data_IF_315017458506
#
_entry.id   IF_315017458506
#
_cell.length_a   1.000
_cell.length_b   1.000
_cell.length_c   1.000
_cell.angle_alpha   90.00
_cell.angle_beta   90.00
_cell.angle_gamma   90.00
#
_symmetry.space_group_name_H-M   'P 1'
#
loop_
_entity.id
_entity.type
_entity.pdbx_description
1 polymer ?
#
# COMPACT_ATOMS: atom_id res chain seq x y z
N UNK A 1 -24.82 -6.13 7.28
CA UNK A 1 -26.26 -6.87 6.46
C UNK A 1 -27.42 -7.47 7.77
N UNK A 2 -27.83 -8.57 7.22
CA UNK A 2 -28.68 -9.40 8.06
C UNK A 2 -29.08 -10.69 7.83
N UNK A 3 -28.82 -11.31 8.78
CA UNK A 3 -28.38 -13.14 8.49
C UNK A 3 -29.96 -13.50 8.28
N UNK A 4 -30.27 -14.52 6.97
CA UNK A 4 -30.90 -14.98 6.86
C UNK A 4 -31.29 -16.22 5.99
N UNK A 5 -32.59 -17.01 6.37
CA UNK A 5 -32.13 -18.41 5.67
C UNK A 5 -31.72 -18.11 3.75
N UNK A 6 -30.92 -19.14 3.52
CA UNK A 6 -30.14 -18.62 1.77
C UNK A 6 -31.31 -18.93 0.78
N UNK A 7 -32.36 -20.14 1.12
CA UNK A 7 -33.01 -20.78 0.33
C UNK A 7 -34.66 -20.40 0.32
N UNK A 8 -35.13 -19.77 1.48
CA UNK A 8 -36.32 -19.28 1.38
C UNK A 8 -36.71 -17.86 1.67
N UNK A 9 -34.99 -17.17 1.61
CA UNK A 9 -35.44 -15.51 1.83
C UNK A 9 -35.90 -14.91 0.45
N UNK A 10 -37.11 -14.07 0.29
CA UNK A 10 -36.71 -13.90 -1.24
C UNK A 10 -35.64 -12.73 -1.62
N UNK A 11 -35.20 -13.03 -2.70
CA UNK A 11 -33.65 -11.84 -3.51
C UNK A 11 -34.36 -10.45 -2.86
N UNK A 12 -35.54 -9.97 -3.02
CA UNK A 12 -35.54 -8.76 -3.23
C UNK A 12 -35.81 -8.27 -1.48
N UNK A 13 -36.24 -8.90 -0.60
CA UNK A 13 -35.88 -8.69 0.77
C UNK A 13 -34.58 -8.79 1.82
N UNK A 14 -33.55 -9.17 0.70
CA UNK A 14 -31.97 -9.60 1.85
C UNK A 14 -30.88 -8.23 1.67
N UNK A 15 -30.64 -8.31 2.91
CA UNK A 15 -29.61 -7.24 3.20
C UNK A 15 -28.23 -8.27 3.35
N UNK A 16 -27.69 -8.30 2.00
CA UNK A 16 -26.71 -9.28 1.79
C UNK A 16 -25.05 -8.87 1.62
N UNK A 17 -24.90 -8.58 2.73
CA UNK A 17 -23.32 -8.04 2.92
C UNK A 17 -22.50 -8.59 2.07
N UNK A 18 -22.23 -9.77 1.49
CA UNK A 18 -21.33 -10.14 0.99
C UNK A 18 -21.51 -9.69 -0.56
N UNK A 19 -23.16 -9.03 -1.23
CA UNK A 19 -22.77 -8.89 -2.59
C UNK A 19 -22.59 -7.52 -2.41
N UNK A 20 -22.66 -6.52 -1.14
CA UNK A 20 -22.18 -5.14 -0.98
C UNK A 20 -20.77 -5.68 -1.20
N UNK A 21 -20.30 -6.47 -0.46
CA UNK A 21 -18.58 -6.27 -0.73
C UNK A 21 -18.02 -6.87 -1.90
N UNK A 22 -18.40 -7.44 -2.13
CA UNK A 22 -18.30 -7.96 -3.77
C UNK A 22 -18.29 -6.88 -4.49
N UNK A 23 -19.42 -5.77 -4.65
CA UNK A 23 -19.09 -4.64 -5.31
C UNK A 23 -17.95 -3.46 -5.02
N UNK A 24 -18.03 -3.60 -4.08
CA UNK A 24 -16.24 -2.93 -3.34
C UNK A 24 -15.32 -3.18 -3.78
N UNK A 25 -15.06 -4.86 -3.76
CA UNK A 25 -14.02 -5.57 -4.41
C UNK A 25 -13.74 -5.08 -5.65
N UNK A 26 -14.80 -5.18 -6.70
CA UNK A 26 -14.74 -4.92 -8.40
C UNK A 26 -14.93 -3.32 -8.09
N UNK A 27 -15.37 -2.25 -7.28
CA UNK A 27 -14.94 -0.86 -7.50
C UNK A 27 -13.30 -0.61 -6.97
N UNK A 28 -12.86 -1.28 -6.25
CA UNK A 28 -11.49 -1.03 -5.97
C UNK A 28 -10.28 -1.62 -7.16
N UNK A 29 -11.19 -2.61 -7.58
CA UNK A 29 -10.23 -2.99 -8.72
C UNK A 29 -10.52 -2.02 -9.80
N UNK A 30 -11.12 -1.37 -10.03
CA UNK A 30 -11.41 -0.46 -11.19
C UNK A 30 -10.56 0.68 -11.00
N UNK A 31 -10.68 1.28 -9.88
CA UNK A 31 -9.66 2.26 -9.30
C UNK A 31 -8.16 2.06 -9.41
N UNK A 32 -7.79 1.12 -8.69
CA UNK A 32 -6.30 0.37 -9.66
C UNK A 32 -6.23 0.25 -10.89
N UNK A 33 -7.35 -0.37 -11.54
CA UNK A 33 -6.81 0.02 -13.40
C UNK A 33 -6.65 1.02 -13.88
N UNK A 34 -7.24 1.92 -13.31
CA UNK A 34 -7.36 3.64 -13.85
C UNK A 34 -6.29 4.57 -12.81
N UNK A 35 -5.38 4.14 -12.39
CA UNK A 35 -4.51 4.80 -11.48
C UNK A 35 -3.47 4.79 -12.30
N UNK A 36 -2.70 6.59 -11.88
CA UNK A 36 -1.41 6.63 -12.68
C UNK A 36 -0.59 5.31 -12.70
N UNK A 37 0.14 5.97 -13.46
CA UNK A 37 2.00 5.35 -13.36
C UNK A 37 2.06 4.63 -11.97
N UNK A 38 2.50 3.69 -11.82
CA UNK A 38 2.79 2.83 -10.17
C UNK A 38 2.27 3.01 -9.16
N UNK A 39 0.38 3.37 -9.45
CA UNK A 39 -0.66 3.64 -8.48
C UNK A 39 -1.18 1.90 -8.71
N UNK A 40 -1.10 1.32 -7.32
CA UNK A 40 -2.31 0.17 -7.28
C UNK A 40 -3.04 0.47 -6.54
N UNK A 41 -4.54 -0.12 -6.26
CA UNK A 41 -5.60 -0.13 -5.38
C UNK A 41 -6.07 -2.19 -5.35
N UNK A 42 -6.00 -2.56 -4.46
CA UNK A 42 -6.14 -3.97 -4.41
C UNK A 42 -7.02 -4.43 -2.86
N UNK A 43 -8.04 -5.55 -2.90
CA UNK A 43 -8.41 -6.17 -1.80
C UNK A 43 -7.64 -7.53 -1.98
N UNK A 44 -6.72 -7.30 -0.79
CA UNK A 44 -6.17 -8.51 -0.12
C UNK A 44 -6.45 -10.12 0.60
N UNK A 45 -7.80 -9.36 1.20
CA UNK A 45 -8.10 -9.98 2.14
C UNK A 45 -9.63 -10.13 2.06
N UNK A 46 -10.49 -11.25 2.11
CA UNK A 46 -12.04 -10.97 2.65
C UNK A 46 -12.74 -12.55 3.36
N UNK A 47 -13.16 -11.69 4.38
CA UNK A 47 -13.61 -12.62 5.49
C UNK A 47 -15.26 -12.44 6.05
N UNK A 48 -15.65 -13.45 5.79
CA UNK A 48 -17.33 -13.76 5.99
C UNK A 48 -17.39 -14.59 7.24
N UNK A 49 -18.13 -13.15 7.74
CA UNK A 49 -18.13 -14.19 9.50
C UNK A 49 -19.10 -15.06 9.67
N UNK A 50 -19.86 -15.51 8.94
CA UNK A 50 -20.89 -16.14 8.85
C UNK A 50 -20.86 -17.54 8.80
N UNK A 51 -21.29 -18.38 9.91
CA UNK A 51 -20.55 -19.79 10.53
C UNK A 51 -21.42 -21.33 9.40
N UNK A 52 -22.70 -20.95 8.73
CA UNK A 52 -23.21 -21.89 7.98
C UNK A 52 -23.23 -21.23 6.23
N UNK A 53 -22.61 -22.23 5.69
CA UNK A 53 -23.17 -22.15 3.99
C UNK A 53 -24.89 -21.77 3.57
N UNK A 54 -25.48 -22.08 4.46
CA UNK A 54 -26.98 -22.02 3.53
C UNK A 54 -27.88 -20.45 4.70
N UNK A 55 -26.61 -19.62 5.05
CA UNK A 55 -27.13 -18.15 5.82
C UNK A 55 -26.56 -17.35 4.92
N UNK A 56 -27.11 -16.44 4.70
CA UNK A 56 -27.14 -14.80 4.12
C UNK A 56 -25.84 -14.30 5.09
N UNK A 57 -25.03 -13.83 4.62
CA UNK A 57 -23.63 -13.17 5.27
C UNK A 57 -24.37 -11.64 6.01
N UNK A 58 -25.02 -11.50 7.22
CA UNK A 58 -24.77 -10.57 7.98
C UNK A 58 -23.53 -9.36 7.80
N UNK A 59 -21.89 -9.96 8.10
CA UNK A 59 -20.99 -9.16 8.42
C UNK A 59 -19.77 -9.64 7.46
N UNK A 60 -19.32 -8.88 6.53
CA UNK A 60 -18.31 -9.12 5.93
C UNK A 60 -17.18 -8.50 6.21
N UNK A 61 -15.71 -8.69 6.38
CA UNK A 61 -14.84 -7.78 6.18
C UNK A 61 -13.80 -7.64 5.22
N UNK A 62 -13.53 -6.70 4.79
CA UNK A 62 -12.50 -6.36 3.53
C UNK A 62 -11.22 -5.71 4.36
N UNK A 63 -10.12 -6.29 3.93
CA UNK A 63 -8.97 -5.52 4.37
C UNK A 63 -7.91 -5.14 2.45
N UNK A 64 -7.82 -3.82 1.90
CA UNK A 64 -7.06 -3.75 1.28
C UNK A 64 -6.43 -2.57 1.73
N UNK A 65 -5.82 -2.66 0.17
CA UNK A 65 -4.55 -0.64 0.59
C UNK A 65 -4.37 -0.39 -1.15
N UNK A 66 -3.92 1.00 -0.87
CA UNK A 66 -4.14 1.82 -2.11
C UNK A 66 -2.76 2.77 -2.04
N UNK A 67 -1.86 2.23 -3.14
CA UNK A 67 -0.64 2.80 -3.24
C UNK A 67 -0.19 3.92 -4.52
N UNK A 68 0.30 4.75 -4.17
CA UNK A 68 0.34 5.73 -5.45
C UNK A 68 2.18 7.01 -4.98
N UNK A 69 2.56 6.91 -5.76
CA UNK A 69 3.74 8.18 -5.24
C UNK A 69 2.92 9.23 -6.09
N UNK A 70 1.49 9.49 -6.47
CA UNK A 70 0.69 10.34 -7.04
C UNK A 70 -0.28 10.90 -5.93
N UNK A 71 0.43 11.90 -5.34
CA UNK A 71 -0.60 12.39 -3.70
C UNK A 71 -2.20 12.67 -4.12
N UNK A 72 -2.07 13.31 -5.35
CA UNK A 72 -3.12 13.85 -5.67
C UNK A 72 -4.18 12.87 -6.22
N UNK A 73 -3.93 11.56 -6.83
CA UNK A 73 -4.86 10.41 -6.59
C UNK A 73 -4.88 9.57 -5.67
N UNK A 74 -3.77 9.63 -4.73
CA UNK A 74 -3.85 9.05 -3.58
C UNK A 74 -4.70 9.49 -2.69
N UNK A 75 -5.04 10.54 -2.36
CA UNK A 75 -5.98 11.35 -1.63
C UNK A 75 -7.58 11.40 -2.08
N UNK A 76 -7.62 11.18 -3.35
CA UNK A 76 -8.49 11.21 -4.20
C UNK A 76 -9.17 9.68 -3.84
N UNK A 77 -8.70 8.63 -3.70
CA UNK A 77 -8.66 7.80 -3.81
C UNK A 77 -9.94 7.15 -2.23
N UNK A 78 -9.59 8.43 -1.34
CA UNK A 78 -10.40 8.43 -0.35
C UNK A 78 -11.97 8.48 -0.41
N UNK A 79 -12.18 8.93 -1.65
CA UNK A 79 -13.52 9.29 -2.24
C UNK A 79 -14.01 7.61 -2.85
N UNK A 80 -13.34 6.92 -3.03
CA UNK A 80 -13.88 5.79 -2.91
C UNK A 80 -14.94 5.08 -2.33
N UNK A 81 -13.49 5.41 -1.31
CA UNK A 81 -14.57 4.79 0.20
C UNK A 81 -16.27 5.11 0.51
N UNK A 82 -16.14 6.62 0.16
CA UNK A 82 -17.58 7.32 0.18
C UNK A 82 -18.38 6.72 -0.97
N UNK A 83 -17.80 6.08 -2.03
CA UNK A 83 -18.46 6.09 -3.15
C UNK A 83 -19.12 4.41 -2.70
N UNK A 84 -18.16 3.52 -1.82
CA UNK A 84 -18.52 2.29 -1.73
C UNK A 84 -19.62 2.03 -1.14
N UNK A 85 -19.60 3.21 0.16
CA UNK A 85 -20.19 3.04 1.21
C UNK A 85 -21.71 3.60 0.70
N UNK A 86 -21.83 4.53 0.05
CA UNK A 86 -23.15 4.97 -1.10
C UNK A 86 -23.93 3.53 -2.02
N UNK A 87 -22.81 2.97 -2.57
CA UNK A 87 -24.01 1.44 -3.14
C UNK A 87 -24.23 0.79 -1.82
N UNK A 88 -23.04 0.49 -1.06
CA UNK A 88 -24.10 -0.63 0.12
C UNK A 88 -25.28 -0.17 0.42
N UNK A 89 -25.58 0.81 0.79
CA UNK A 89 -27.18 1.47 0.96
C UNK A 89 -27.88 1.02 -0.23
N UNK A 90 -27.55 0.81 -1.55
CA UNK A 90 -28.97 0.70 -2.66
C UNK A 90 -29.04 -1.31 -2.12
N UNK A 91 -28.19 -1.40 -0.92
CA UNK A 91 -28.40 -3.13 -0.51
C UNK A 91 -28.94 -3.11 0.63
N UNK A 92 -29.31 -2.13 1.46
CA UNK A 92 -29.92 -1.52 2.76
C UNK A 92 -28.49 -2.43 3.75
N UNK A 93 -27.21 -2.27 3.38
CA UNK A 93 -26.22 -2.51 3.93
C UNK A 93 -25.31 -1.16 4.82
N UNK A 94 -24.92 -1.69 5.83
CA UNK A 94 -24.25 -0.80 6.10
C UNK A 94 -22.73 -1.20 6.55
N UNK A 95 -21.80 0.47 6.15
CA UNK A 95 -20.31 0.46 5.95
C UNK A 95 -20.03 1.02 7.25
N UNK A 96 -18.66 0.43 7.69
CA UNK A 96 -18.00 0.96 8.65
C UNK A 96 -16.26 1.11 7.78
N UNK A 97 -16.04 2.18 7.60
CA UNK A 97 -14.67 1.99 6.86
C UNK A 97 -13.54 2.85 8.26
N UNK A 98 -12.59 2.14 8.08
CA UNK A 98 -11.63 2.89 8.55
C UNK A 98 -10.05 2.66 8.28
N UNK A 99 -8.92 3.60 8.12
CA UNK A 99 -7.56 3.42 7.57
C UNK A 99 -7.02 3.10 9.58
N UNK A 100 -5.63 2.06 8.38
CA UNK A 100 -5.32 1.69 9.90
C UNK A 100 -3.61 2.42 9.68
N UNK A 101 -3.25 2.62 7.95
CA UNK A 101 -2.19 3.73 7.70
C UNK A 101 -2.86 4.44 6.59
N UNK A 102 -1.94 5.68 6.69
CA UNK A 102 -1.97 6.67 6.24
C UNK A 102 -0.72 7.28 6.08
N UNK A 103 0.40 6.90 5.18
CA UNK A 103 1.51 7.28 4.94
C UNK A 103 1.71 8.44 3.52
N UNK A 104 2.51 9.67 3.62
CA UNK A 104 2.22 10.15 2.96
C UNK A 104 3.77 9.78 2.08
N UNK A 105 3.48 10.43 0.76
CA UNK A 105 5.07 9.87 -0.04
C UNK A 105 6.37 10.47 0.88
N UNK A 106 6.85 9.34 1.04
CA UNK A 106 8.37 9.57 1.39
C UNK A 106 9.42 9.77 -0.06
N UNK A 107 9.97 10.73 -0.67
CA UNK A 107 11.01 10.92 -1.73
C UNK A 107 12.21 10.42 -1.32
N UNK A 108 12.99 9.88 -1.48
CA UNK A 108 14.46 9.27 -1.50
C UNK A 108 15.15 10.97 -1.79
N UNK A 109 16.77 11.37 -0.87
CA UNK A 109 17.16 12.87 -1.07
C UNK A 109 18.02 12.11 -2.49
N UNK A 110 18.06 12.87 -3.14
CA UNK A 110 18.64 13.59 -4.79
C UNK A 110 20.06 13.33 -4.40
N UNK A 111 21.08 13.90 -3.42
CA UNK A 111 22.12 13.42 -3.64
C UNK A 111 22.53 12.10 -3.25
N UNK A 112 21.59 11.18 -2.49
CA UNK A 112 21.60 9.99 -2.26
C UNK A 112 21.69 9.07 -3.12
N UNK A 113 21.11 9.12 -4.12
CA UNK A 113 20.35 8.63 -5.67
C UNK A 113 21.40 8.82 -6.71
N UNK A 114 22.17 10.53 -6.85
CA UNK A 114 22.76 10.89 -7.63
C UNK A 114 24.50 9.81 -7.28
N UNK A 115 24.71 9.80 -5.69
CA UNK A 115 25.94 8.86 -5.59
C UNK A 115 25.74 7.63 -6.04
N UNK A 116 24.34 6.69 -5.16
CA UNK A 116 24.03 5.45 -6.11
C UNK A 116 23.93 5.61 -7.75
N UNK A 117 23.79 6.13 -8.49
CA UNK A 117 23.47 6.01 -9.90
C UNK A 117 25.28 6.57 -10.28
N UNK A 118 26.30 7.14 -9.57
CA UNK A 118 27.89 7.25 -10.43
C UNK A 118 27.98 5.47 -9.62
N UNK A 119 28.26 5.36 -8.55
CA UNK A 119 28.08 3.87 -8.03
C UNK A 119 28.31 3.03 -9.09
N UNK A 120 26.96 3.24 -9.47
CA UNK A 120 26.82 1.90 -10.86
C UNK A 120 27.21 2.08 -11.80
N UNK A 121 27.60 3.27 -12.52
CA UNK A 121 28.55 3.79 -13.63
C UNK A 121 29.95 3.61 -13.43
N UNK A 122 30.43 3.64 -12.30
CA UNK A 122 31.51 3.40 -12.15
C UNK A 122 31.94 2.01 -12.09
N UNK A 123 30.96 1.18 -11.95
CA UNK A 123 30.93 -0.40 -11.57
C UNK A 123 30.63 -0.92 -13.08
N UNK A 124 30.21 -0.34 -14.09
CA UNK A 124 29.57 -0.27 -15.66
C UNK A 124 28.10 -1.51 -15.82
N UNK A 125 27.31 -1.00 -14.54
CA UNK A 125 26.42 -1.44 -14.19
C UNK A 125 24.72 -0.42 -14.58
N UNK A 126 23.96 -1.34 -15.64
CA UNK A 126 23.25 -0.59 -16.34
C UNK A 126 22.18 -0.28 -14.97
N UNK A 127 21.80 1.05 -14.91
CA UNK A 127 20.54 1.43 -13.82
C UNK A 127 19.37 2.40 -14.28
N UNK A 128 18.31 2.47 -13.38
CA UNK A 128 17.12 3.24 -14.14
C UNK A 128 16.79 3.82 -12.42
N UNK A 129 16.09 5.15 -12.62
CA UNK A 129 15.41 5.38 -11.09
C UNK A 129 14.01 4.87 -11.14
N UNK A 130 13.24 4.17 -9.70
CA UNK A 130 12.27 3.38 -9.86
C UNK A 130 11.73 3.84 -8.84
N UNK A 131 10.26 4.35 -8.63
CA UNK A 131 9.58 4.27 -7.46
C UNK A 131 9.80 2.81 -6.14
N UNK A 132 9.50 2.97 -5.06
CA UNK A 132 9.19 1.59 -4.57
C UNK A 132 7.35 1.79 -4.40
N UNK A 133 7.14 0.44 -5.01
CA UNK A 133 5.69 0.42 -3.80
C UNK A 133 5.31 -0.54 -2.77
N UNK A 134 6.33 -0.78 -2.13
CA UNK A 134 6.65 -1.10 -1.08
C UNK A 134 6.85 -0.11 0.31
N UNK A 135 6.31 -0.25 1.31
CA UNK A 135 6.93 0.10 2.20
C UNK A 135 8.00 0.08 3.20
N UNK A 136 9.23 0.49 3.70
CA UNK A 136 10.14 0.07 4.14
C UNK A 136 10.56 0.57 5.30
N UNK A 137 11.40 0.25 5.98
CA UNK A 137 11.50 0.70 7.66
C UNK A 137 12.67 2.43 7.48
N UNK A 138 13.07 2.63 5.95
CA UNK A 138 13.74 3.52 5.27
C UNK A 138 12.90 5.16 5.19
N UNK A 139 11.59 4.32 4.99
CA UNK A 139 10.53 6.17 5.39
C UNK A 139 10.29 6.02 6.52
N UNK A 140 10.66 5.89 7.93
CA UNK A 140 10.36 6.63 8.68
C UNK A 140 11.82 7.03 9.17
N UNK A 141 13.45 6.79 9.07
CA UNK A 141 14.39 7.24 8.77
C UNK A 141 14.40 8.23 7.98
N UNK A 142 13.85 8.93 7.12
CA UNK A 142 13.61 9.85 6.01
C UNK A 142 13.28 10.95 7.02
N UNK A 143 12.73 11.02 7.81
CA UNK A 143 12.49 12.06 8.69
C UNK A 143 13.57 12.65 9.92
N UNK A 144 14.63 11.79 9.73
CA UNK A 144 15.66 12.16 10.93
C UNK A 144 17.34 12.20 9.84
N UNK A 145 17.38 11.52 8.35
CA UNK A 145 18.61 11.52 7.77
C UNK A 145 17.96 11.66 6.23
N UNK A 146 18.66 12.13 5.52
CA UNK A 146 18.95 11.74 4.10
C UNK A 146 18.66 10.19 3.58
N UNK A 147 17.88 9.92 2.70
CA UNK A 147 17.30 8.04 2.64
C UNK A 147 17.61 7.82 1.07
N UNK A 148 18.15 6.95 0.50
CA UNK A 148 17.92 6.30 -0.23
C UNK A 148 17.72 4.79 -0.30
N UNK A 149 17.47 4.37 -1.57
CA UNK A 149 17.91 3.10 -1.63
C UNK A 149 17.99 2.02 -3.06
N UNK A 150 18.81 1.10 -2.51
CA UNK A 150 19.28 0.67 -3.99
C UNK A 150 18.56 -0.93 -4.07
N UNK A 151 17.77 -1.09 -5.46
CA UNK A 151 16.87 -2.61 -5.70
C UNK A 151 18.16 -3.09 -6.43
N UNK A 152 17.93 -4.88 -6.81
CA UNK A 152 18.73 -5.38 -7.18
C UNK A 152 17.55 -6.14 -7.89
N UNK A 153 17.78 -7.07 -9.22
CA UNK A 153 16.68 -7.83 -10.42
C UNK A 153 16.10 -9.07 -9.25
N UNK A 154 14.59 -9.34 -9.51
CA UNK A 154 14.18 -10.42 -9.21
C UNK A 154 14.07 -11.37 -10.02
N UNK A 155 13.98 -12.40 -10.04
CA UNK A 155 13.03 -13.27 -11.10
C UNK A 155 11.74 -12.99 -11.68
N UNK A 156 11.45 -12.53 -13.12
CA UNK A 156 10.31 -11.74 -12.98
C UNK A 156 9.82 -11.39 -12.66
N UNK A 157 10.55 -10.46 -11.81
CA UNK A 157 9.90 -9.36 -10.58
C UNK A 157 9.08 -9.75 -9.61
N UNK A 158 9.44 -11.26 -9.23
CA UNK A 158 8.80 -11.73 -8.22
C UNK A 158 9.22 -11.33 -6.82
N UNK A 159 8.32 -11.17 -5.58
CA UNK A 159 8.10 -10.97 -4.40
C UNK A 159 7.10 -11.57 -3.47
N UNK A 160 7.43 -11.61 -2.43
CA UNK A 160 5.92 -12.52 -1.21
C UNK A 160 6.13 -14.10 -1.53
N UNK A 161 6.56 -14.52 -2.70
CA UNK A 161 6.36 -15.68 -2.90
C UNK A 161 7.74 -16.92 -2.57
N UNK A 162 7.47 -18.14 -3.05
CA UNK A 162 8.60 -19.13 -2.56
C UNK A 162 9.27 -19.41 -3.81
N UNK A 163 8.92 -18.56 -4.85
CA UNK A 163 9.66 -18.05 -6.60
C UNK A 163 10.77 -16.88 -6.46
N UNK A 164 10.15 -16.21 -5.43
CA UNK A 164 11.24 -14.74 -5.21
C UNK A 164 13.08 -15.31 -5.07
N UNK A 165 13.67 -15.36 -6.14
CA UNK A 165 14.91 -15.31 -6.20
C UNK A 165 15.74 -14.48 -7.21
N UNK A 166 17.25 -14.22 -6.45
CA UNK A 166 17.70 -13.27 -6.95
C UNK A 166 19.23 -13.94 -7.50
N UNK A 167 19.82 -14.15 -8.40
CA UNK A 167 20.99 -14.58 -8.63
C UNK A 167 22.37 -14.19 -7.65
N UNK A 168 23.04 -14.76 -7.44
CA UNK A 168 24.27 -14.56 -6.71
C UNK A 168 25.29 -13.28 -7.51
N UNK A 169 25.12 -13.16 -8.70
CA UNK A 169 25.96 -12.60 -9.80
C UNK A 169 25.44 -10.87 -9.39
N UNK A 170 23.54 -10.67 -9.42
CA UNK A 170 22.91 -9.53 -9.50
C UNK A 170 23.34 -9.25 -7.63
N UNK A 171 23.76 -9.95 -6.35
CA UNK A 171 23.37 -9.91 -5.09
C UNK A 171 24.81 -9.81 -5.50
N UNK A 172 26.16 -9.73 -5.50
CA UNK A 172 27.55 -9.52 -5.74
C UNK A 172 27.68 -8.00 -5.81
N UNK A 173 26.51 -8.18 -7.55
CA UNK A 173 26.52 -6.22 -8.15
C UNK A 173 26.16 -5.18 -7.33
N UNK A 174 25.35 -5.50 -6.43
CA UNK A 174 24.34 -5.08 -5.58
C UNK A 174 25.12 -4.56 -4.32
N UNK A 175 25.94 -5.21 -3.57
CA UNK A 175 26.35 -5.49 -2.76
C UNK A 175 27.86 -4.17 -3.06
N UNK A 176 28.57 -4.67 -4.44
CA UNK A 176 29.98 -3.61 -4.87
C UNK A 176 29.15 -2.54 -4.83
N UNK A 177 28.29 -1.88 -5.26
CA UNK A 177 27.48 -0.76 -5.50
C UNK A 177 27.11 0.35 -4.59
N UNK A 178 26.03 -0.33 -3.21
CA UNK A 178 26.02 -0.04 -2.62
C UNK A 178 27.70 0.03 -1.23
N UNK A 179 29.14 -0.35 -1.51
CA UNK A 179 29.71 -0.52 -1.12
C UNK A 179 30.39 0.81 -1.07
N UNK A 180 30.60 1.14 -2.35
CA UNK A 180 31.03 1.93 -3.56
C UNK A 180 30.30 3.65 -3.16
N UNK A 181 28.87 3.27 -2.93
CA UNK A 181 27.88 4.70 -2.58
C UNK A 181 27.86 5.21 -1.26
N UNK A 182 28.25 3.68 -0.38
CA UNK A 182 28.61 4.11 1.16
C UNK A 182 30.07 5.35 1.33
N UNK A 183 30.73 4.35 0.79
CA UNK A 183 32.08 5.18 0.88
C UNK A 183 32.15 7.19 0.05
N UNK A 184 31.46 7.01 -0.97
CA UNK A 184 31.09 8.33 -1.44
C UNK A 184 30.15 9.30 -0.54
N UNK A 185 29.28 8.61 0.12
CA UNK A 185 28.23 9.69 1.10
C UNK A 185 29.43 9.89 2.24
N UNK A 186 30.43 8.94 2.75
CA UNK A 186 31.36 9.36 3.79
C UNK A 186 31.97 10.74 3.77
N UNK A 187 32.06 11.21 2.42
CA UNK A 187 33.22 11.91 1.58
C UNK A 187 32.29 13.32 1.49
N UNK A 188 30.93 12.96 1.37
CA UNK A 188 29.70 13.99 0.51
C UNK A 188 29.44 14.45 2.04
N UNK A 189 29.41 16.25 1.97
CA UNK A 189 28.74 16.73 2.89
C UNK A 189 27.30 17.29 2.49
N UNK A 190 26.06 16.59 3.01
CA UNK A 190 24.59 16.38 3.37
C UNK A 190 24.87 18.10 3.86
N UNK A 191 23.78 19.12 3.53
CA UNK A 191 23.11 20.19 4.04
C UNK A 191 22.80 19.89 5.26
N UNK A 192 22.69 20.42 6.17
CA UNK A 192 22.26 19.88 7.53
C UNK A 192 20.75 20.61 7.17
N UNK A 193 19.78 20.10 7.29
CA UNK A 193 18.01 19.95 7.68
C UNK A 193 17.69 21.03 8.33
N UNK A 194 17.29 22.25 8.13
CA UNK A 194 16.75 23.33 9.20
C UNK A 194 15.77 22.89 10.17
N UNK A 195 15.78 22.63 11.15
CA UNK A 195 15.32 22.00 12.45
C UNK A 195 13.61 22.96 12.31
N UNK A 196 12.89 22.30 11.11
CA UNK A 196 11.65 22.66 11.28
C UNK A 196 10.72 21.73 10.87
N UNK A 197 10.06 21.22 11.92
CA UNK A 197 8.51 20.38 11.82
C UNK A 197 8.91 19.26 12.14
N UNK A 198 7.99 19.21 13.67
CA UNK A 198 7.77 17.92 14.37
C UNK A 198 6.80 17.26 13.28
N UNK A 199 6.52 15.93 12.77
CA UNK A 199 5.56 15.57 12.39
C UNK A 199 4.54 15.77 13.35
N UNK A 200 3.36 15.97 12.93
CA UNK A 200 2.14 16.34 13.46
C UNK A 200 1.77 14.67 13.44
N UNK A 201 2.33 14.63 14.89
CA UNK A 201 1.44 12.58 15.70
C UNK A 201 0.01 12.80 14.85
N UNK A 202 -0.13 12.01 14.19
CA UNK A 202 -1.64 11.48 14.10
C UNK A 202 -2.27 11.27 15.50
N UNK A 203 -3.21 11.94 15.45
CA UNK A 203 -4.16 11.28 16.78
C UNK A 203 -4.65 10.45 16.35
N UNK A 204 -4.59 8.77 17.44
CA UNK A 204 -5.59 8.04 17.41
C UNK A 204 -7.18 8.44 17.11
N UNK A 205 -7.77 7.83 16.08
CA UNK A 205 -9.04 8.51 16.23
C UNK A 205 -9.87 6.86 17.33
N UNK A 206 -10.35 7.49 18.22
CA UNK A 206 -10.89 6.58 19.41
C UNK A 206 -11.91 5.65 19.15
N UNK A 207 -11.66 4.27 19.27
CA UNK A 207 -12.08 3.39 19.35
C UNK A 207 -12.67 3.08 19.32
N UNK A 208 -14.24 3.13 19.60
CA UNK A 208 -15.81 3.53 19.97
C UNK A 208 -15.91 2.09 20.55
N UNK A 209 -15.16 1.58 21.90
CA UNK A 209 -15.59 0.33 22.55
C UNK A 209 -17.09 0.53 22.88
N UNK A 210 -18.46 -0.36 21.74
CA UNK A 210 -19.43 -0.85 22.62
C UNK A 210 -18.68 -2.07 23.67
N UNK A 211 -19.44 -2.01 24.26
CA UNK A 211 -19.29 -2.78 25.91
C UNK A 211 -20.83 -3.33 25.36
N UNK A 212 -21.06 -4.69 26.14
CA UNK A 212 -22.61 -5.45 25.68
C UNK A 212 -23.65 -4.71 25.84
#
# INVERSE_FOLDING_TARGET
GTPDHAGTRPMDDRRDAMVAAAEAVLAIRAEGCGAPEHGVATVTRLENASASPNVVPALVRLYGEVRSVDETWLHGSRRLAEEIAAKAVEHDVEVELGWSTDNTVVRAATGVQDLAAEAADAAGVPWLPIPSGATHDAVHMASLAPMGMIFIPSANGKSHCPEEFTTTEHITTGVQVLADTLLRLDSHSFPARPHSARPHSARPHPVRRNHP
#
